data_IF_417461837867
#
_entry.id   IF_417461837867
#
_cell.length_a   1.000
_cell.length_b   1.000
_cell.length_c   1.000
_cell.angle_alpha   90.00
_cell.angle_beta   90.00
_cell.angle_gamma   90.00
#
_symmetry.space_group_name_H-M   'P 1'
#
loop_
_entity.id
_entity.type
_entity.pdbx_description
1 polymer ?
#
# COMPACT_ATOMS: atom_id res chain seq x y z
N UNK A 1 -4.92 -3.10 -22.36
CA UNK A 1 -5.04 -3.85 -21.35
C UNK A 1 -4.03 -3.45 -20.60
N UNK A 2 -4.69 -2.64 -19.03
CA UNK A 2 -4.19 -2.49 -18.12
C UNK A 2 -5.15 -1.90 -16.88
N UNK A 3 -6.42 -2.20 -16.64
CA UNK A 3 -7.38 -1.64 -15.61
C UNK A 3 -7.39 -3.49 -14.84
N UNK A 4 -7.00 -4.77 -15.12
CA UNK A 4 -7.42 -5.92 -14.76
C UNK A 4 -6.33 -6.09 -13.68
N UNK A 5 -4.70 -5.68 -13.91
CA UNK A 5 -3.63 -5.63 -12.80
C UNK A 5 -3.98 -4.56 -11.84
N UNK A 6 -4.58 -3.56 -12.11
CA UNK A 6 -4.70 -2.44 -10.71
C UNK A 6 -5.94 -3.09 -10.02
N UNK A 7 -6.92 -3.33 -10.86
CA UNK A 7 -7.67 -4.45 -9.74
C UNK A 7 -7.43 -5.65 -8.91
N UNK A 8 -6.69 -5.99 -9.36
CA UNK A 8 -6.02 -7.47 -8.62
C UNK A 8 -4.96 -6.29 -7.70
N UNK A 9 -4.26 -5.60 -7.83
CA UNK A 9 -3.34 -4.59 -7.18
C UNK A 9 -3.74 -3.87 -5.95
N UNK A 10 -5.21 -3.53 -6.06
CA UNK A 10 -6.02 -2.67 -5.31
C UNK A 10 -7.07 -3.48 -4.14
N UNK A 11 -7.28 -5.06 -4.78
CA UNK A 11 -7.75 -6.21 -3.28
C UNK A 11 -6.39 -6.96 -2.72
N UNK A 12 -5.54 -6.81 -3.42
CA UNK A 12 -4.09 -7.03 -2.84
C UNK A 12 -3.56 -6.20 -1.51
N UNK A 13 -3.74 -5.21 -1.95
CA UNK A 13 -3.65 -3.57 -0.72
C UNK A 13 -4.88 -3.81 0.36
N UNK A 14 -6.31 -4.15 -0.24
CA UNK A 14 -7.26 -4.27 0.70
C UNK A 14 -6.97 -5.72 1.72
N UNK A 15 -6.38 -6.61 1.06
CA UNK A 15 -6.40 -8.11 2.05
C UNK A 15 -5.14 -7.27 3.09
N UNK A 16 -3.88 -6.61 2.66
CA UNK A 16 -3.30 -6.85 3.64
C UNK A 16 -3.69 -5.43 4.02
N UNK A 17 -4.33 -4.34 4.20
CA UNK A 17 -4.53 -3.40 4.94
C UNK A 17 -5.64 -4.00 6.18
N UNK A 18 -6.17 -5.09 6.28
CA UNK A 18 -7.17 -5.66 6.66
C UNK A 18 -6.32 -6.50 7.51
N UNK A 19 -5.49 -7.31 7.44
CA UNK A 19 -4.66 -8.02 7.91
C UNK A 19 -3.64 -7.45 8.94
N UNK A 20 -3.20 -6.20 8.76
CA UNK A 20 -2.62 -5.39 9.30
C UNK A 20 -3.49 -4.80 10.74
N UNK A 21 -4.48 -4.17 10.06
CA UNK A 21 -5.73 -3.93 10.85
C UNK A 21 -5.89 -5.06 12.26
N UNK A 22 -6.33 -6.05 11.65
CA UNK A 22 -6.40 -7.23 12.15
C UNK A 22 -5.52 -8.02 13.35
N UNK A 23 -4.06 -7.70 13.06
CA UNK A 23 -3.28 -8.37 13.64
C UNK A 23 -2.61 -7.35 14.67
N UNK A 24 -2.78 -5.95 14.19
CA UNK A 24 -2.55 -5.17 15.34
C UNK A 24 -3.47 -4.87 16.32
N UNK A 25 -4.90 -4.93 16.28
CA UNK A 25 -5.72 -4.62 17.27
C UNK A 25 -5.62 -6.41 18.03
N UNK A 26 -5.50 -7.45 17.39
CA UNK A 26 -5.16 -8.24 18.53
C UNK A 26 -3.86 -8.30 19.39
N UNK A 27 -2.93 -7.57 19.09
CA UNK A 27 -1.94 -7.67 19.57
C UNK A 27 -1.80 -6.15 21.03
N UNK A 28 -2.53 -5.52 20.28
CA UNK A 28 -2.31 -3.66 21.06
C UNK A 28 -4.15 -3.72 21.60
N UNK A 29 -5.22 -4.52 21.04
CA UNK A 29 -6.65 -4.33 21.75
C UNK A 29 -7.14 -3.03 21.04
N UNK A 30 -6.53 -2.68 19.79
CA UNK A 30 -6.58 -1.30 19.79
C UNK A 30 -6.73 -0.71 18.30
N UNK A 31 -7.11 0.26 17.53
CA UNK A 31 -6.76 0.00 15.94
C UNK A 31 -5.41 0.81 16.08
N UNK A 32 -4.43 0.46 14.88
CA UNK A 32 -3.18 1.47 14.99
C UNK A 32 -3.79 3.28 14.25
N UNK A 33 -2.83 3.84 14.45
CA UNK A 33 -2.92 5.20 14.29
C UNK A 33 -2.39 5.49 13.17
N UNK A 34 -2.49 6.61 12.34
CA UNK A 34 -2.13 6.51 10.41
C UNK A 34 -0.94 6.45 10.58
N UNK A 35 0.30 6.95 11.44
CA UNK A 35 1.30 7.10 11.38
C UNK A 35 2.00 5.65 11.19
N UNK A 36 1.57 4.91 12.32
CA UNK A 36 1.96 3.03 13.11
C UNK A 36 1.45 2.28 11.35
N UNK A 37 0.52 2.58 10.72
CA UNK A 37 -0.24 1.97 9.71
C UNK A 37 0.14 2.27 8.64
N UNK A 38 0.76 3.70 8.46
CA UNK A 38 1.99 3.96 6.98
C UNK A 38 2.85 3.65 7.48
N UNK A 39 3.60 3.20 8.65
CA UNK A 39 4.95 2.94 8.93
C UNK A 39 5.00 1.22 8.56
N UNK A 40 3.82 0.73 8.91
CA UNK A 40 4.13 -0.85 8.54
C UNK A 40 3.08 -1.21 7.03
N UNK A 41 2.69 -0.32 6.55
CA UNK A 41 2.44 -0.70 5.16
C UNK A 41 3.57 0.06 4.44
N UNK A 42 4.26 1.15 4.49
CA UNK A 42 5.76 1.19 3.78
C UNK A 42 6.43 0.09 3.66
N UNK A 43 6.77 -0.90 4.63
CA UNK A 43 7.49 -2.14 4.62
C UNK A 43 6.94 -2.84 2.81
N UNK A 44 5.78 -2.49 2.35
CA UNK A 44 5.24 -3.72 1.88
C UNK A 44 5.12 -2.94 0.20
N UNK A 45 5.16 -1.33 0.70
CA UNK A 45 5.20 -0.70 -0.66
C UNK A 45 5.82 -0.60 -1.98
N UNK A 46 7.07 -1.37 -1.06
CA UNK A 46 8.12 -1.58 -2.55
C UNK A 46 7.42 -2.57 -3.31
N UNK A 47 6.85 -4.25 -3.11
CA UNK A 47 5.64 -5.02 -3.44
C UNK A 47 4.76 -4.77 -4.68
N UNK A 48 4.65 -3.19 -4.60
CA UNK A 48 3.08 -2.78 -5.68
C UNK A 48 3.69 -1.64 -5.93
N UNK A 49 5.04 -0.90 -6.01
CA UNK A 49 5.25 0.12 -6.69
C UNK A 49 6.81 -1.00 -7.66
N UNK A 50 7.36 -1.72 -7.30
CA UNK A 50 7.99 -2.33 -7.94
C UNK A 50 9.47 -1.68 -7.56
N UNK A 51 10.41 -3.14 -7.07
CA UNK A 51 12.04 -2.69 -7.01
C UNK A 51 12.29 -1.66 -7.37
N UNK A 52 13.42 -0.46 -6.32
CA UNK A 52 13.97 0.78 -7.14
C UNK A 52 14.80 -0.14 -8.21
N UNK A 53 15.14 0.36 -8.95
CA UNK A 53 16.13 -0.69 -9.98
C UNK A 53 16.79 0.88 -9.89
N UNK A 54 18.12 0.45 -8.91
CA UNK A 54 19.35 1.42 -8.71
C UNK A 54 19.98 0.24 -9.54
N UNK A 55 19.46 -0.72 -10.68
CA UNK A 55 20.57 -0.97 -11.52
C UNK A 55 21.35 -0.61 -12.54
N UNK A 56 21.91 0.63 -11.87
CA UNK A 56 22.36 2.02 -12.76
C UNK A 56 23.09 0.76 -13.86
N UNK A 57 23.39 0.15 -14.35
CA UNK A 57 24.19 -0.76 -15.29
C UNK A 57 23.67 -0.97 -16.57
N UNK A 58 22.38 -0.35 -17.33
CA UNK A 58 21.63 -1.10 -18.51
C UNK A 58 20.65 -0.35 -19.19
N UNK A 59 20.42 1.39 -18.60
CA UNK A 59 19.68 2.17 -19.29
C UNK A 59 18.31 2.55 -20.04
N UNK A 60 17.28 1.53 -18.96
CA UNK A 60 16.54 1.19 -18.77
C UNK A 60 15.46 0.89 -17.74
N UNK A 61 16.04 2.07 -16.74
CA UNK A 61 15.17 2.32 -15.90
C UNK A 61 13.76 3.39 -15.83
N UNK A 62 12.93 2.35 -14.87
CA UNK A 62 11.88 3.67 -15.22
C UNK A 62 12.06 4.59 -14.86
N UNK A 63 11.68 5.68 -15.41
CA UNK A 63 11.60 7.45 -15.34
C UNK A 63 11.04 7.78 -13.84
N UNK A 64 12.04 8.36 -12.59
CA UNK A 64 11.46 8.30 -11.73
C UNK A 64 10.18 8.99 -11.15
N UNK A 65 9.41 9.82 -12.54
CA UNK A 65 8.12 9.86 -13.03
C UNK A 65 6.89 9.16 -12.90
N UNK A 66 7.55 7.92 -13.58
CA UNK A 66 6.26 6.72 -13.58
C UNK A 66 6.54 6.05 -12.03
N UNK A 67 7.63 5.71 -11.60
CA UNK A 67 7.53 5.60 -10.18
C UNK A 67 7.26 6.24 -9.26
N UNK A 68 7.08 7.63 -8.63
CA UNK A 68 6.52 8.55 -8.44
C UNK A 68 4.95 8.08 -8.27
N UNK A 69 4.40 8.38 -9.98
CA UNK A 69 3.11 8.10 -10.38
C UNK A 69 2.65 6.96 -9.74
N UNK A 70 3.17 5.81 -10.01
CA UNK A 70 2.38 4.50 -9.00
C UNK A 70 2.83 4.61 -7.59
N UNK A 71 3.39 5.10 -6.60
CA UNK A 71 3.57 5.52 -5.70
C UNK A 71 2.66 6.34 -4.66
N UNK A 72 2.07 7.08 -5.54
CA UNK A 72 1.10 8.37 -4.83
C UNK A 72 -0.54 7.29 -5.21
N UNK A 73 -1.08 6.32 -6.72
CA UNK A 73 -2.06 5.59 -6.58
C UNK A 73 -1.81 4.59 -5.91
N UNK A 74 -0.60 4.19 -5.66
CA UNK A 74 -1.02 2.93 -4.43
C UNK A 74 -1.43 3.81 -3.59
N UNK A 75 -1.05 4.84 -2.61
CA UNK A 75 -0.72 5.80 -1.58
C UNK A 75 -2.38 6.22 -1.64
N UNK A 76 -3.09 6.35 -2.25
CA UNK A 76 -4.25 6.86 -2.31
C UNK A 76 -5.30 5.72 -2.35
N UNK A 77 -5.19 4.68 -2.63
CA UNK A 77 -6.33 3.48 -2.60
C UNK A 77 -5.78 2.94 -0.97
N UNK A 78 -4.30 3.00 -0.76
CA UNK A 78 -4.04 2.67 0.67
C UNK A 78 -5.05 3.67 1.82
N UNK A 79 -5.02 4.72 1.36
CA UNK A 79 -5.93 5.92 2.12
C UNK A 79 -7.51 5.50 2.12
N UNK A 80 -7.55 5.21 0.43
CA UNK A 80 -9.40 4.59 0.60
C UNK A 80 -9.62 4.09 1.62
N UNK A 81 -8.92 2.60 1.83
CA UNK A 81 -9.07 1.20 1.94
C UNK A 81 -8.63 1.63 3.74
N UNK A 82 -8.21 2.38 4.57
CA UNK A 82 -7.72 2.62 5.59
C UNK A 82 -8.40 3.45 6.26
N UNK A 83 -8.99 4.66 5.17
CA UNK A 83 -10.18 5.54 6.08
C UNK A 83 -11.63 4.03 6.19
N UNK A 84 -11.65 3.32 5.13
CA UNK A 84 -12.94 2.29 5.20
C UNK A 84 -12.89 1.47 6.24
N UNK A 85 -11.44 1.18 6.93
CA UNK A 85 -11.50 -0.14 7.58
C UNK A 85 -11.35 0.57 8.84
N UNK A 86 -11.32 2.09 9.28
CA UNK A 86 -11.70 2.67 10.33
C UNK A 86 -13.07 2.81 10.80
N UNK A 87 -13.84 3.39 9.38
CA UNK A 87 -15.14 3.54 9.23
C UNK A 87 -15.80 2.40 9.86
N UNK A 88 -15.83 1.40 9.49
CA UNK A 88 -16.30 -0.16 9.77
C UNK A 88 -16.06 -0.62 11.12
N UNK A 89 -15.04 -0.21 11.67
CA UNK A 89 -14.34 -0.19 13.19
C UNK A 89 -15.25 0.58 13.79
N UNK A 90 -15.26 1.83 13.49
CA UNK A 90 -16.15 3.01 14.84
C UNK A 90 -17.34 2.57 14.94
N UNK A 91 -17.86 2.11 14.15
CA UNK A 91 -19.52 2.01 13.86
C UNK A 91 -19.81 0.83 14.86
#
# INVERSE_FOLDING_TARGET
MDMSDFDGIRRDISLKVEHIFEAYEKDNYCMPTMEEFRAMFNEHIDEYVGPDDSLRGAGLGMPSDIKQRREQKVWRVVNELEAEQRFLRSE
#
